data_IF_459127985461
#
_entry.id   IF_459127985461
#
_cell.length_a   1.000
_cell.length_b   1.000
_cell.length_c   1.000
_cell.angle_alpha   90.00
_cell.angle_beta   90.00
_cell.angle_gamma   90.00
#
_symmetry.space_group_name_H-M   'P 1'
#
loop_
_entity.id
_entity.type
_entity.pdbx_description
1 polymer ?
#
# COMPACT_ATOMS: atom_id res chain seq x y z
N UNK A 1 9.81 27.86 -77.26
CA UNK A 1 10.63 29.39 -76.86
C UNK A 1 9.88 29.70 -75.69
N UNK A 2 10.27 30.14 -74.46
CA UNK A 2 11.86 29.80 -73.93
C UNK A 2 11.21 30.26 -72.30
N UNK A 3 11.42 29.13 -71.52
CA UNK A 3 12.00 28.99 -69.71
C UNK A 3 11.97 30.54 -69.25
N UNK A 4 11.70 30.05 -68.20
CA UNK A 4 12.31 31.14 -67.13
C UNK A 4 11.62 30.39 -65.52
N UNK A 5 12.37 29.66 -65.37
CA UNK A 5 12.11 29.20 -63.72
C UNK A 5 13.38 29.97 -62.97
N UNK A 6 12.86 30.69 -62.08
CA UNK A 6 13.50 31.75 -60.97
C UNK A 6 13.20 30.78 -59.48
N UNK A 7 14.44 30.24 -59.19
CA UNK A 7 14.72 29.55 -57.98
C UNK A 7 15.23 30.66 -56.68
N UNK A 8 15.31 29.71 -55.70
CA UNK A 8 15.41 30.67 -54.08
C UNK A 8 16.71 31.47 -54.08
N UNK A 9 16.18 32.32 -52.86
CA UNK A 9 17.93 32.88 -52.33
C UNK A 9 17.12 33.44 -50.76
N UNK A 10 18.19 32.69 -49.96
CA UNK A 10 18.52 32.66 -48.87
C UNK A 10 19.38 33.67 -48.74
N UNK A 11 19.44 34.41 -47.30
CA UNK A 11 20.82 35.54 -46.97
C UNK A 11 21.35 34.69 -46.14
N UNK A 12 22.58 34.49 -45.94
CA UNK A 12 23.88 34.00 -45.07
C UNK A 12 24.67 34.96 -44.16
N UNK A 13 24.58 34.92 -43.08
CA UNK A 13 25.47 35.45 -42.16
C UNK A 13 26.82 36.68 -42.83
N UNK A 14 26.58 37.54 -41.68
CA UNK A 14 28.09 37.93 -41.22
C UNK A 14 27.48 38.93 -39.81
N UNK A 15 28.57 38.88 -38.48
CA UNK A 15 29.70 38.99 -38.09
C UNK A 15 29.42 40.02 -37.37
N UNK A 16 29.53 40.47 -36.49
CA UNK A 16 30.61 41.17 -35.70
C UNK A 16 30.66 40.65 -33.96
N UNK A 17 32.52 40.39 -33.95
CA UNK A 17 33.00 39.85 -32.87
C UNK A 17 33.39 41.00 -31.58
N UNK A 18 33.70 40.56 -30.52
CA UNK A 18 34.41 41.77 -29.92
C UNK A 18 33.81 42.70 -28.78
N UNK A 19 33.71 42.40 -27.67
CA UNK A 19 35.21 42.08 -26.56
C UNK A 19 35.55 43.00 -25.40
N UNK A 20 35.42 42.83 -23.90
CA UNK A 20 36.35 43.48 -23.47
C UNK A 20 35.70 42.79 -21.71
N UNK A 21 36.91 41.90 -21.48
CA UNK A 21 37.36 41.51 -20.28
C UNK A 21 37.63 42.68 -18.77
N UNK A 22 36.86 42.57 -18.02
CA UNK A 22 37.71 43.98 -17.14
C UNK A 22 37.30 43.08 -15.62
N UNK A 23 38.77 42.86 -14.92
CA UNK A 23 39.21 42.38 -13.93
C UNK A 23 38.93 43.30 -12.44
N UNK A 24 38.29 42.35 -11.31
CA UNK A 24 38.20 42.79 -10.34
C UNK A 24 38.49 44.08 -9.53
N UNK A 25 37.66 44.58 -8.32
CA UNK A 25 37.87 45.13 -7.39
C UNK A 25 36.84 45.17 -6.13
N UNK A 26 37.72 44.66 -4.87
CA UNK A 26 37.09 45.59 -3.47
C UNK A 26 35.61 45.34 -2.96
N UNK A 27 35.75 44.47 -1.71
CA UNK A 27 34.93 44.86 -0.76
C UNK A 27 33.92 46.11 -0.45
N UNK A 28 32.89 45.69 -0.36
CA UNK A 28 31.71 46.33 0.56
C UNK A 28 30.75 46.17 1.69
N UNK A 29 31.25 45.97 2.94
CA UNK A 29 30.24 45.21 3.81
C UNK A 29 29.35 46.12 4.27
N UNK A 30 27.74 46.07 3.63
CA UNK A 30 27.21 46.51 4.78
C UNK A 30 26.08 45.78 4.79
N UNK A 31 25.89 45.23 6.51
CA UNK A 31 25.07 44.31 7.01
C UNK A 31 23.86 45.71 7.66
N UNK A 32 22.91 45.10 7.54
CA UNK A 32 21.14 45.72 7.24
C UNK A 32 20.74 44.88 8.83
N UNK A 33 21.07 45.71 9.91
CA UNK A 33 20.55 44.96 10.86
C UNK A 33 18.82 45.79 11.24
N UNK A 34 18.28 44.61 10.47
CA UNK A 34 16.62 45.15 11.13
C UNK A 34 16.16 44.51 12.59
N UNK A 35 15.97 45.07 13.13
CA UNK A 35 15.62 44.81 14.57
C UNK A 35 13.71 45.15 14.53
N UNK A 36 13.18 44.62 14.08
CA UNK A 36 11.79 45.18 14.70
C UNK A 36 10.53 43.39 15.21
N UNK A 37 10.47 43.38 16.51
CA UNK A 37 9.98 42.14 16.74
C UNK A 37 8.76 41.44 16.01
N UNK A 38 8.44 40.45 16.17
CA UNK A 38 7.03 39.73 15.65
C UNK A 38 6.70 38.61 17.00
N UNK A 39 5.86 39.31 17.60
CA UNK A 39 4.46 38.76 17.91
C UNK A 39 4.42 37.29 17.26
N UNK A 40 3.97 36.26 18.06
CA UNK A 40 3.97 34.79 18.09
C UNK A 40 3.10 34.53 16.08
N UNK A 41 3.71 33.53 15.06
CA UNK A 41 2.59 33.40 14.72
C UNK A 41 2.25 32.14 15.34
N UNK A 42 1.13 31.93 15.61
CA UNK A 42 0.87 30.43 15.77
C UNK A 42 0.92 29.18 14.57
N UNK A 43 2.16 28.80 14.96
CA UNK A 43 2.34 27.62 13.15
C UNK A 43 1.78 26.58 14.44
N UNK A 44 0.64 26.69 14.13
CA UNK A 44 0.25 24.88 14.26
C UNK A 44 0.69 24.14 13.15
N UNK A 45 2.10 24.12 13.09
CA UNK A 45 2.92 22.57 12.63
C UNK A 45 1.92 21.35 12.59
N UNK A 46 1.31 21.61 10.81
CA UNK A 46 0.69 20.90 10.67
C UNK A 46 1.38 19.27 10.52
N UNK A 47 0.95 18.34 11.32
CA UNK A 47 2.01 17.01 10.97
C UNK A 47 0.63 16.10 10.42
N UNK A 48 1.28 15.94 8.72
CA UNK A 48 0.61 15.08 8.19
C UNK A 48 1.35 13.52 8.52
N UNK A 49 1.19 12.62 9.47
CA UNK A 49 1.58 11.60 10.29
C UNK A 49 0.93 10.40 9.91
N UNK A 50 -0.20 10.31 9.47
CA UNK A 50 -0.98 9.34 8.87
C UNK A 50 -1.35 8.99 7.68
N UNK A 51 -0.64 8.70 6.52
CA UNK A 51 -1.14 8.45 5.42
C UNK A 51 -2.50 7.03 5.76
N UNK A 52 -3.04 6.82 5.30
CA UNK A 52 -3.96 6.02 5.18
C UNK A 52 -4.22 5.20 3.94
N UNK A 53 -4.40 3.53 4.05
CA UNK A 53 -3.85 2.99 3.01
C UNK A 53 -5.49 2.20 2.93
N UNK A 54 -6.10 2.02 2.15
CA UNK A 54 -7.09 1.92 1.16
C UNK A 54 -7.12 0.37 0.23
N UNK A 55 -8.01 -0.21 -0.33
CA UNK A 55 -8.44 -1.01 -1.23
C UNK A 55 -9.40 -1.08 -1.37
N UNK A 56 -10.11 -1.28 -2.46
CA UNK A 56 -11.10 -0.72 -3.88
C UNK A 56 -11.00 -1.94 -4.78
N UNK A 57 -12.13 -2.72 -4.67
CA UNK A 57 -12.35 -3.71 -5.47
C UNK A 57 -13.78 -3.44 -5.84
N UNK A 58 -13.36 -3.51 -7.35
CA UNK A 58 -14.75 -2.67 -8.41
C UNK A 58 -15.19 -4.20 -9.11
N UNK A 59 -16.34 -4.31 -9.48
CA UNK A 59 -17.05 -5.48 -10.48
C UNK A 59 -17.55 -4.57 -11.65
N UNK A 60 -16.99 -4.73 -12.64
CA UNK A 60 -17.11 -4.22 -14.09
C UNK A 60 -18.14 -5.48 -14.87
N UNK A 61 -19.47 -5.36 -15.63
CA UNK A 61 -20.21 -5.93 -15.71
C UNK A 61 -19.73 -6.44 -17.52
N UNK A 62 -20.00 -7.54 -17.68
CA UNK A 62 -19.75 -8.61 -18.92
C UNK A 62 -20.00 -8.14 -19.89
N UNK A 63 -21.08 -7.17 -20.28
CA UNK A 63 -21.07 -5.96 -21.39
C UNK A 63 -19.98 -5.36 -21.75
N UNK A 64 -18.87 -4.87 -21.04
CA UNK A 64 -18.03 -4.22 -21.75
C UNK A 64 -16.71 -5.54 -22.02
N UNK A 65 -16.35 -5.08 -23.46
CA UNK A 65 -15.18 -5.50 -24.20
C UNK A 65 -13.84 -5.33 -23.77
N UNK A 66 -12.54 -6.08 -23.37
CA UNK A 66 -11.55 -6.35 -22.68
C UNK A 66 -11.12 -4.99 -22.51
N UNK A 67 -10.99 -3.93 -24.26
CA UNK A 67 -11.04 -2.56 -24.46
C UNK A 67 -11.45 -1.53 -23.40
N UNK A 68 -13.04 -1.93 -23.22
CA UNK A 68 -13.82 -0.69 -22.22
C UNK A 68 -13.40 -1.39 -20.85
N UNK A 69 -13.40 -2.41 -20.64
CA UNK A 69 -13.26 -2.75 -19.32
C UNK A 69 -11.32 -2.06 -18.97
N UNK A 70 -10.44 -1.78 -19.57
CA UNK A 70 -8.88 -0.90 -19.57
C UNK A 70 -9.64 0.57 -19.36
N UNK A 71 -10.35 1.06 -20.22
CA UNK A 71 -11.06 2.12 -20.04
C UNK A 71 -11.31 2.54 -18.84
N UNK A 72 -12.45 1.17 -18.35
CA UNK A 72 -13.37 1.82 -17.08
C UNK A 72 -12.51 1.88 -16.08
N UNK A 73 -11.59 1.04 -15.92
CA UNK A 73 -10.26 1.07 -15.24
C UNK A 73 -9.40 2.18 -15.04
N UNK A 74 -9.23 2.92 -16.22
CA UNK A 74 -8.76 3.96 -15.86
C UNK A 74 -9.42 5.20 -15.76
N UNK A 75 -10.45 5.13 -15.75
CA UNK A 75 -11.73 5.55 -15.47
C UNK A 75 -12.15 6.04 -13.78
N UNK A 76 -11.50 4.92 -13.19
CA UNK A 76 -11.88 4.60 -11.56
C UNK A 76 -10.45 5.31 -11.22
N UNK A 77 -9.31 5.18 -11.57
CA UNK A 77 -7.74 5.67 -11.08
C UNK A 77 -7.85 7.22 -11.49
N UNK A 78 -8.76 7.72 -12.19
CA UNK A 78 -8.88 9.04 -12.53
C UNK A 78 -9.76 9.70 -11.37
N UNK A 79 -10.54 9.11 -10.94
CA UNK A 79 -12.06 9.54 -9.84
C UNK A 79 -10.65 9.63 -8.60
N UNK A 80 -9.80 8.19 -8.55
CA UNK A 80 -9.30 8.55 -7.31
C UNK A 80 -8.29 9.44 -7.36
N UNK A 81 -7.80 9.97 -8.55
CA UNK A 81 -6.78 11.15 -8.51
C UNK A 81 -7.42 12.38 -8.31
N UNK A 82 -8.56 12.78 -9.16
CA UNK A 82 -9.35 13.71 -8.92
C UNK A 82 -9.41 14.16 -7.23
N UNK A 83 -9.68 13.19 -6.30
CA UNK A 83 -9.80 13.38 -4.31
C UNK A 83 -8.52 13.56 -4.36
N UNK A 84 -7.13 14.23 -4.67
CA UNK A 84 -6.00 13.89 -4.50
C UNK A 84 -5.64 12.45 -3.52
N UNK A 85 -5.95 11.41 -4.17
CA UNK A 85 -5.43 9.84 -3.55
C UNK A 85 -4.87 9.73 -4.19
N UNK A 86 -3.57 8.85 -3.71
CA UNK A 86 -2.16 8.16 -4.90
C UNK A 86 -2.44 7.24 -5.28
N UNK A 87 -2.68 6.33 -6.49
CA UNK A 87 -3.11 4.97 -6.83
C UNK A 87 -1.52 4.22 -6.74
N UNK A 88 -1.18 2.99 -5.88
CA UNK A 88 -0.36 2.53 -5.49
C UNK A 88 -0.12 1.49 -6.14
N UNK A 89 -1.26 0.46 -6.39
CA UNK A 89 -1.53 -0.58 -7.35
C UNK A 89 -2.20 -1.01 -8.01
N UNK A 90 -2.76 -1.12 -9.42
CA UNK A 90 -3.88 -1.65 -10.03
C UNK A 90 -3.89 -3.15 -10.38
N UNK A 91 -4.95 -3.85 -10.31
CA UNK A 91 -4.76 -5.09 -10.61
C UNK A 91 -5.78 -5.95 -11.39
N UNK A 92 -5.92 -5.98 -12.64
CA UNK A 92 -7.65 -6.79 -13.38
C UNK A 92 -6.98 -8.41 -12.73
N UNK A 93 -7.90 -8.66 -12.22
CA UNK A 93 -8.17 -10.34 -11.52
C UNK A 93 -9.10 -11.03 -12.55
N UNK A 94 -9.32 -10.99 -13.71
CA UNK A 94 -9.87 -11.07 -14.53
C UNK A 94 -11.97 -11.23 -14.42
N UNK A 95 -12.50 -12.11 -15.32
CA UNK A 95 -13.56 -12.41 -15.12
C UNK A 95 -14.42 -13.86 -13.95
N UNK A 96 -14.82 -13.10 -13.48
CA UNK A 96 -15.73 -14.72 -12.85
C UNK A 96 -17.28 -14.71 -12.54
N UNK A 97 -17.68 -15.30 -12.14
CA UNK A 97 -18.96 -15.75 -11.90
C UNK A 97 -19.21 -15.58 -10.15
N UNK A 98 -20.49 -14.96 -10.39
CA UNK A 98 -21.01 -14.40 -9.53
C UNK A 98 -21.52 -15.16 -8.83
N UNK A 99 -21.81 -15.15 -6.89
CA UNK A 99 -22.69 -15.96 -6.41
C UNK A 99 -23.84 -16.20 -6.57
N UNK A 100 -25.01 -14.66 -7.24
CA UNK A 100 -25.86 -14.68 -7.12
C UNK A 100 -26.23 -13.20 -8.67
N UNK A 101 -27.26 -13.09 -9.56
CA UNK A 101 -27.12 -12.17 -10.21
C UNK A 101 -27.49 -10.87 -9.96
N UNK A 102 -26.00 -9.86 -10.03
CA UNK A 102 -26.13 -8.61 -9.55
C UNK A 102 -26.57 -7.76 -10.73
N UNK A 103 -28.10 -7.34 -10.68
CA UNK A 103 -28.47 -6.18 -11.98
C UNK A 103 -28.73 -7.04 -13.14
N UNK A 104 -28.68 -8.27 -12.72
CA UNK A 104 -28.81 -9.31 -14.08
C UNK A 104 -27.82 -9.65 -14.44
N UNK A 105 -26.28 -9.40 -14.08
CA UNK A 105 -24.89 -10.21 -14.43
C UNK A 105 -24.93 -11.35 -13.83
N UNK A 106 -24.19 -12.44 -14.38
CA UNK A 106 -23.58 -13.30 -13.51
C UNK A 106 -22.43 -13.68 -13.72
N UNK A 107 -21.71 -12.94 -14.39
CA UNK A 107 -20.41 -12.89 -14.62
C UNK A 107 -19.83 -11.04 -14.07
N UNK A 108 -18.65 -11.22 -13.74
CA UNK A 108 -17.91 -9.93 -13.73
C UNK A 108 -16.54 -9.88 -13.43
N UNK A 109 -16.06 -8.49 -14.15
CA UNK A 109 -14.53 -8.58 -13.97
C UNK A 109 -14.07 -8.06 -13.11
N UNK A 110 -13.55 -8.52 -12.16
CA UNK A 110 -12.96 -8.15 -10.75
C UNK A 110 -11.39 -7.28 -11.22
N UNK A 111 -11.71 -6.04 -10.72
CA UNK A 111 -10.48 -5.30 -10.39
C UNK A 111 -9.98 -4.67 -9.01
N UNK A 112 -8.97 -4.67 -8.42
CA UNK A 112 -8.64 -4.22 -7.71
C UNK A 112 -7.84 -3.41 -7.57
N UNK A 113 -7.94 -1.80 -6.89
CA UNK A 113 -6.68 -0.89 -6.95
C UNK A 113 -6.94 -0.55 -5.17
N UNK A 114 -5.41 -0.02 -5.25
CA UNK A 114 -4.51 0.03 -4.04
C UNK A 114 -4.66 1.38 -4.05
N UNK A 115 -4.79 2.39 -2.89
CA UNK A 115 -4.57 3.44 -3.03
C UNK A 115 -4.08 4.12 -1.65
N UNK A 116 -3.45 5.57 -1.55
CA UNK A 116 -2.68 6.58 -0.34
C UNK A 116 -4.03 6.99 -0.35
N UNK A 117 -4.21 8.01 0.88
CA UNK A 117 -4.76 9.19 1.16
C UNK A 117 -4.04 9.74 2.48
N UNK A 118 -4.01 11.27 2.21
CA UNK A 118 -3.67 12.00 3.21
C UNK A 118 -4.82 11.78 4.34
N UNK A 119 -6.08 11.67 4.13
CA UNK A 119 -7.21 11.83 4.52
C UNK A 119 -8.11 10.96 4.86
N UNK A 120 -8.57 10.92 6.04
CA UNK A 120 -10.01 9.33 6.34
C UNK A 120 -10.68 9.99 5.82
N UNK A 121 -11.35 10.99 4.83
CA UNK A 121 -12.33 10.54 3.92
C UNK A 121 -13.13 10.14 3.08
N UNK A 122 -13.30 9.22 2.97
CA UNK A 122 -13.80 8.17 1.69
C UNK A 122 -15.00 8.76 1.30
N UNK A 123 -15.61 9.60 1.59
CA UNK A 123 -17.01 9.80 1.00
C UNK A 123 -17.18 10.42 -0.28
N UNK A 124 -16.03 11.47 -0.65
CA UNK A 124 -16.48 12.29 -2.16
C UNK A 124 -15.95 10.83 -3.35
N UNK A 125 -15.15 10.20 -2.92
CA UNK A 125 -14.75 9.11 -3.64
C UNK A 125 -15.98 8.25 -3.76
N UNK A 126 -16.73 7.80 -2.57
CA UNK A 126 -17.62 6.79 -2.90
C UNK A 126 -19.07 7.12 -3.37
N UNK A 127 -19.10 8.58 -3.67
CA UNK A 127 -20.08 9.13 -4.18
C UNK A 127 -19.88 9.38 -5.87
N UNK A 128 -18.93 9.68 -5.78
CA UNK A 128 -18.19 9.77 -7.35
C UNK A 128 -18.65 8.18 -7.87
N UNK A 129 -17.98 7.42 -7.49
CA UNK A 129 -18.08 5.58 -7.56
C UNK A 129 -19.58 5.84 -8.12
N UNK A 130 -20.34 5.35 -7.16
CA UNK A 130 -21.79 5.64 -7.28
C UNK A 130 -22.46 5.85 -8.20
N UNK A 131 -21.91 7.36 -8.76
CA UNK A 131 -22.63 8.09 -10.10
C UNK A 131 -22.36 7.47 -10.91
N UNK A 132 -20.95 6.83 -11.17
CA UNK A 132 -20.56 6.06 -12.51
C UNK A 132 -21.60 4.66 -13.02
N UNK A 133 -21.70 4.82 -14.26
CA UNK A 133 -22.74 3.55 -14.60
C UNK A 133 -21.46 2.01 -14.84
N UNK A 134 -20.46 2.46 -14.68
CA UNK A 134 -19.09 1.42 -15.24
C UNK A 134 -19.25 0.33 -14.47
N UNK A 135 -19.44 0.46 -13.14
CA UNK A 135 -19.27 -0.76 -11.95
C UNK A 135 -20.80 -0.68 -11.61
N UNK A 136 -20.59 -2.15 -11.21
CA UNK A 136 -22.22 -3.04 -10.94
C UNK A 136 -22.14 -2.75 -9.06
N UNK A 137 -21.09 -3.18 -8.77
CA UNK A 137 -20.71 -3.16 -7.25
C UNK A 137 -19.25 -2.63 -7.12
N UNK A 138 -19.18 -2.02 -6.01
CA UNK A 138 -17.90 -1.72 -5.41
C UNK A 138 -18.10 -2.09 -4.22
N UNK A 139 -16.27 -2.67 -3.54
CA UNK A 139 -16.10 -2.27 -1.54
C UNK A 139 -15.14 -2.12 -1.64
N UNK A 140 -14.97 -0.79 -0.59
CA UNK A 140 -14.21 -0.12 -0.22
C UNK A 140 -13.48 -0.17 1.11
N UNK A 141 -12.17 -0.80 1.61
CA UNK A 141 -11.51 -1.47 2.70
C UNK A 141 -10.44 -0.59 3.66
N UNK A 142 -10.48 -0.34 4.34
CA UNK A 142 -9.29 0.28 4.95
C UNK A 142 -8.29 -0.64 5.31
N UNK A 143 -6.97 -0.67 4.97
CA UNK A 143 -5.59 -1.49 5.14
C UNK A 143 -4.15 -1.07 5.43
N UNK A 144 -3.58 -2.06 5.63
CA UNK A 144 -2.60 -1.79 6.00
C UNK A 144 -1.25 -1.62 4.94
N UNK A 145 -0.33 -0.33 4.86
CA UNK A 145 0.50 -0.82 3.65
C UNK A 145 0.99 -2.33 3.76
N UNK A 146 1.58 -2.92 4.54
CA UNK A 146 2.10 -4.60 4.50
C UNK A 146 0.98 -5.17 3.78
N UNK A 147 -0.51 -5.54 4.28
CA UNK A 147 -0.96 -6.09 3.11
C UNK A 147 -1.30 -5.68 1.72
N UNK A 148 -0.82 -4.66 1.12
CA UNK A 148 -1.12 -4.03 0.22
C UNK A 148 0.01 -5.05 -1.21
N UNK A 149 1.18 -5.13 -0.13
CA UNK A 149 2.30 -6.24 -0.98
C UNK A 149 1.97 -8.03 -0.98
N UNK A 150 0.75 -8.41 -0.68
CA UNK A 150 0.62 -9.57 -0.45
C UNK A 150 -0.12 -9.89 -1.80
N UNK A 151 0.48 -10.60 -2.51
CA UNK A 151 -0.59 -11.35 -4.01
C UNK A 151 -1.75 -11.46 -3.73
N UNK A 152 -2.48 -10.88 -4.53
CA UNK A 152 -3.82 -11.08 -4.13
C UNK A 152 -4.41 -12.22 -5.41
N UNK A 153 -5.22 -13.42 -5.10
CA UNK A 153 -5.49 -14.15 -5.97
C UNK A 153 -6.92 -14.61 -5.36
N UNK A 154 -8.48 -14.01 -6.26
CA UNK A 154 -9.73 -14.56 -6.23
C UNK A 154 -9.33 -16.11 -6.83
N UNK A 155 -10.54 -16.93 -6.05
CA UNK A 155 -10.77 -17.83 -5.92
C UNK A 155 -12.06 -17.55 -6.47
N UNK A 156 -12.72 -18.87 -7.33
CA UNK A 156 -13.85 -18.62 -8.30
C UNK A 156 -14.65 -19.28 -6.58
N UNK A 157 -16.27 -18.84 -7.10
CA UNK A 157 -17.33 -19.44 -5.89
C UNK A 157 -17.20 -20.57 -6.62
N UNK A 158 -17.15 -21.89 -5.44
CA UNK A 158 -17.59 -23.30 -5.87
C UNK A 158 -18.95 -23.34 -4.77
N UNK A 159 -20.02 -23.63 -5.75
CA UNK A 159 -21.36 -24.18 -4.41
C UNK A 159 -21.05 -25.15 -3.45
N UNK A 160 -21.34 -25.17 -2.11
CA UNK A 160 -21.43 -26.30 -1.47
C UNK A 160 -22.46 -27.22 -2.02
N UNK A 161 -21.85 -28.23 -2.22
CA UNK A 161 -22.12 -29.47 -2.79
C UNK A 161 -24.02 -29.82 -1.92
N UNK A 162 -24.46 -29.53 -2.25
CA UNK A 162 -25.92 -29.97 -1.54
C UNK A 162 -26.42 -31.09 -1.27
N UNK A 163 -26.49 -31.41 0.26
CA UNK A 163 -26.31 -32.84 1.08
C UNK A 163 -25.10 -33.52 1.28
N UNK A 164 -23.95 -33.25 1.02
CA UNK A 164 -22.45 -33.25 1.77
C UNK A 164 -22.56 -32.78 2.52
N UNK A 165 -22.84 -34.38 3.74
CA UNK A 165 -22.68 -34.11 4.83
C UNK A 165 -21.38 -33.28 5.18
N UNK A 166 -21.56 -32.02 6.39
CA UNK A 166 -20.87 -31.31 7.01
C UNK A 166 -20.12 -32.76 7.64
N UNK A 167 -19.40 -33.53 7.25
CA UNK A 167 -18.08 -33.92 8.17
C UNK A 167 -17.23 -32.78 8.81
N UNK A 168 -18.16 -32.07 9.75
CA UNK A 168 -17.99 -30.92 10.80
C UNK A 168 -16.43 -31.24 11.23
N UNK A 169 -15.65 -30.06 10.91
CA UNK A 169 -14.17 -30.38 10.64
C UNK A 169 -14.05 -30.80 11.63
N UNK A 170 -13.79 -32.67 11.63
CA UNK A 170 -13.23 -33.08 12.52
C UNK A 170 -11.38 -32.81 12.67
N UNK A 171 -11.27 -31.56 12.79
CA UNK A 171 -10.33 -31.36 12.93
C UNK A 171 -10.56 -31.83 14.49
N UNK A 172 -9.29 -32.86 14.84
CA UNK A 172 -9.88 -32.98 16.43
C UNK A 172 -9.43 -31.52 17.42
N UNK A 173 -10.35 -31.06 18.02
CA UNK A 173 -10.51 -30.15 18.96
C UNK A 173 -9.13 -30.46 19.40
N UNK A 174 -7.82 -30.36 19.49
CA UNK A 174 -6.81 -30.27 20.01
C UNK A 174 -7.03 -29.94 21.53
N UNK A 175 -7.41 -30.65 22.55
CA UNK A 175 -7.42 -30.54 23.94
C UNK A 175 -6.76 -29.20 24.15
N UNK A 176 -7.36 -28.06 24.46
CA UNK A 176 -6.69 -26.88 24.88
C UNK A 176 -5.56 -27.38 25.83
N UNK A 177 -4.64 -27.52 25.88
CA UNK A 177 -3.47 -28.03 26.91
C UNK A 177 -3.73 -26.87 27.98
N UNK A 178 -3.89 -26.72 29.17
CA UNK A 178 -3.73 -25.71 29.37
C UNK A 178 -1.97 -25.49 29.29
N UNK A 179 -2.26 -24.02 29.24
CA UNK A 179 -0.90 -23.78 29.23
C UNK A 179 0.54 -24.11 30.46
N UNK A 180 1.21 -25.11 30.08
CA UNK A 180 2.07 -25.70 31.39
C UNK A 180 2.40 -24.85 32.27
N UNK A 181 2.18 -24.48 33.32
CA UNK A 181 2.63 -23.22 34.30
C UNK A 181 4.04 -23.13 33.59
N UNK A 182 4.70 -22.26 33.44
CA UNK A 182 5.74 -22.07 33.29
C UNK A 182 6.53 -22.73 34.49
N UNK A 183 7.67 -23.12 34.14
CA UNK A 183 8.85 -23.69 35.29
C UNK A 183 8.97 -22.59 35.89
N UNK A 184 8.84 -22.97 37.56
CA UNK A 184 9.18 -21.74 38.26
C UNK A 184 10.70 -21.68 38.28
N UNK A 185 11.30 -20.69 38.47
CA UNK A 185 12.92 -20.48 38.53
C UNK A 185 13.31 -21.46 39.48
N UNK A 186 14.10 -22.14 38.60
CA UNK A 186 14.63 -23.78 39.67
C UNK A 186 15.72 -22.75 41.06
N UNK A 187 15.37 -23.32 42.08
CA UNK A 187 16.22 -23.05 43.22
C UNK A 187 17.38 -23.53 42.96
N UNK A 188 18.67 -23.04 43.43
CA UNK A 188 20.06 -24.38 42.86
C UNK A 188 20.18 -24.77 44.10
N UNK A 189 20.29 -26.41 43.60
CA UNK A 189 20.46 -27.32 43.56
C UNK A 189 22.17 -27.74 43.97
N UNK A 190 22.04 -28.31 45.52
CA UNK A 190 23.55 -28.13 45.40
C UNK A 190 24.05 -29.31 44.58
N UNK A 191 24.97 -28.88 44.04
CA UNK A 191 26.20 -29.63 43.26
C UNK A 191 27.02 -31.17 43.59
N UNK A 192 26.92 -31.99 42.79
CA UNK A 192 26.66 -33.91 42.71
C UNK A 192 27.99 -34.07 43.73
N UNK A 193 29.50 -32.78 43.88
CA UNK A 193 30.27 -32.94 44.53
C UNK A 193 30.42 -33.15 46.12
N UNK A 194 29.16 -32.24 46.42
CA UNK A 194 28.79 -31.58 48.08
C UNK A 194 28.29 -33.26 48.80
N UNK A 195 27.48 -33.99 47.78
CA UNK A 195 26.71 -35.66 48.11
C UNK A 195 27.63 -36.44 47.89
N UNK A 196 28.64 -36.89 47.17
CA UNK A 196 29.55 -37.96 47.42
C UNK A 196 30.89 -37.75 48.60
N UNK A 197 30.78 -36.31 49.18
CA UNK A 197 31.48 -36.16 50.07
C UNK A 197 30.67 -36.78 51.89
N UNK A 198 29.25 -36.70 51.38
CA UNK A 198 28.75 -37.13 52.35
C UNK A 198 28.38 -39.01 52.46
N UNK A 199 28.47 -39.16 51.24
CA UNK A 199 28.72 -40.89 51.47
C UNK A 199 29.37 -41.14 52.06
N UNK A 200 30.78 -40.93 51.73
CA UNK A 200 32.10 -41.35 52.40
C UNK A 200 31.93 -41.21 53.82
N UNK A 201 31.78 -39.62 54.11
CA UNK A 201 31.24 -39.99 55.93
C UNK A 201 30.58 -40.73 56.60
N UNK A 202 29.74 -41.71 56.00
CA UNK A 202 28.97 -42.24 56.13
C UNK A 202 29.26 -43.87 56.36
N UNK A 203 29.61 -44.13 55.63
CA UNK A 203 30.94 -45.50 55.51
C UNK A 203 31.76 -45.83 56.38
N UNK A 204 32.27 -44.86 56.41
CA UNK A 204 33.60 -44.39 57.57
C UNK A 204 33.05 -44.98 59.38
N UNK A 205 31.95 -43.72 59.40
CA UNK A 205 31.54 -44.51 60.77
C UNK A 205 30.83 -45.82 61.07
N UNK A 206 30.72 -46.93 60.01
CA UNK A 206 30.30 -48.24 60.04
C UNK A 206 30.76 -49.19 59.97
N UNK A 207 32.20 -48.71 59.90
CA UNK A 207 33.41 -49.82 60.24
C UNK A 207 34.24 -50.37 61.65
N UNK A 208 33.63 -49.29 62.74
CA UNK A 208 33.81 -50.17 63.82
C UNK A 208 33.12 -50.63 64.82
#
# INVERSE_FOLDING_TARGET
MVHGFFTARTPKASDNLGGREGWFTAQDKKEVHIKRGLTHPIFIDTMPARMHYYELLLIIPTRFTDAEVLAAEERARALIELQQMKVIVSQNLGKIRLAYPVRGERFGTYVRIAFGSDSSDTTPLERALRLSSDFIRFQLVSTSEKALQKPFRLIAYQEPIPGGDRERDSQPRVPRVSPRPRPAPVAPSLTEEEIDKSIDKILEEKVL
#
